data_IF_157726857101
#
_entry.id   IF_157726857101
#
_cell.length_a   1.000
_cell.length_b   1.000
_cell.length_c   1.000
_cell.angle_alpha   90.00
_cell.angle_beta   90.00
_cell.angle_gamma   90.00
#
_symmetry.space_group_name_H-M   'P 1'
#
loop_
_entity.id
_entity.type
_entity.pdbx_description
1 polymer ?
#
# COMPACT_ATOMS: atom_id res chain seq x y z
N UNK A 1 1.51 7.26 15.04
CA UNK A 1 0.86 8.46 14.32
C UNK A 1 0.73 9.26 13.08
N UNK A 2 0.72 8.88 12.18
CA UNK A 2 0.42 8.43 10.89
C UNK A 2 -1.28 9.02 10.76
N UNK A 3 -1.66 9.87 10.34
CA UNK A 3 -3.28 9.94 10.03
C UNK A 3 -3.44 9.59 8.22
N UNK A 4 -3.35 8.04 8.03
CA UNK A 4 -4.32 7.46 7.15
C UNK A 4 -5.46 7.85 6.74
N UNK A 5 -5.92 8.65 5.88
CA UNK A 5 -7.23 9.90 5.19
C UNK A 5 -7.18 8.67 4.28
N UNK A 6 -8.62 7.77 4.10
CA UNK A 6 -8.67 6.42 3.20
C UNK A 6 -9.98 7.19 2.18
N UNK A 7 -10.29 8.84 2.54
CA UNK A 7 -10.90 9.97 2.21
C UNK A 7 -10.16 10.36 0.74
N UNK A 8 -11.39 9.81 -0.51
CA UNK A 8 -11.28 10.13 -1.57
C UNK A 8 -12.17 11.58 -1.77
N UNK A 9 -11.35 13.10 -1.43
CA UNK A 9 -12.51 14.25 -1.20
C UNK A 9 -13.68 13.93 -2.64
N UNK A 10 -14.93 14.52 -2.20
CA UNK A 10 -15.51 14.66 -3.36
C UNK A 10 -15.40 15.26 -4.17
N UNK A 11 -14.03 16.08 -4.68
CA UNK A 11 -14.09 16.87 -5.83
C UNK A 11 -13.07 14.99 -7.04
N UNK A 12 -12.80 14.14 -6.21
CA UNK A 12 -11.85 13.00 -6.80
C UNK A 12 -13.83 11.84 -7.44
N UNK A 13 -14.17 11.80 -6.43
CA UNK A 13 -15.21 11.34 -7.41
C UNK A 13 -15.39 11.79 -8.70
N UNK A 14 -15.36 13.10 -9.39
CA UNK A 14 -15.15 13.60 -10.47
C UNK A 14 -13.99 13.73 -11.26
N UNK A 15 -13.04 12.47 -11.02
CA UNK A 15 -11.58 12.14 -11.46
C UNK A 15 -12.05 11.74 -12.66
N UNK A 16 -11.47 11.66 -13.83
CA UNK A 16 -11.47 11.37 -14.96
C UNK A 16 -11.36 9.64 -15.07
N UNK A 17 -10.69 8.81 -14.35
CA UNK A 17 -10.57 7.73 -14.29
C UNK A 17 -11.95 6.84 -13.32
N UNK A 18 -12.65 7.48 -12.33
CA UNK A 18 -14.20 7.36 -11.50
C UNK A 18 -15.36 7.33 -12.82
N UNK A 19 -14.85 8.66 -13.75
CA UNK A 19 -15.83 8.85 -15.13
C UNK A 19 -15.86 7.71 -16.25
N UNK A 20 -14.24 7.69 -16.13
CA UNK A 20 -14.14 6.84 -17.56
C UNK A 20 -14.87 5.40 -16.97
N UNK A 21 -14.38 4.93 -15.71
CA UNK A 21 -15.35 3.50 -14.95
C UNK A 21 -16.65 3.12 -15.13
N UNK A 22 -17.14 4.13 -15.16
CA UNK A 22 -18.39 4.10 -15.12
C UNK A 22 -19.04 3.67 -13.80
N UNK A 23 -18.13 4.35 -12.66
CA UNK A 23 -18.41 3.55 -11.33
C UNK A 23 -18.71 4.54 -10.15
N UNK A 24 -18.96 5.58 -11.18
CA UNK A 24 -19.26 7.34 -10.19
C UNK A 24 -20.43 6.71 -8.91
N UNK A 25 -21.48 6.72 -9.38
CA UNK A 25 -22.33 6.66 -8.25
C UNK A 25 -22.10 5.54 -7.54
N UNK A 26 -22.22 4.37 -8.02
CA UNK A 26 -21.77 3.04 -7.02
C UNK A 26 -20.03 3.50 -6.14
N UNK A 27 -19.12 4.12 -6.25
CA UNK A 27 -18.59 4.74 -5.69
C UNK A 27 -18.67 5.95 -5.24
N UNK A 28 -19.44 6.61 -5.10
CA UNK A 28 -19.90 7.90 -4.48
C UNK A 28 -19.95 7.46 -2.81
N UNK A 29 -20.39 6.83 -2.18
CA UNK A 29 -20.66 6.87 -0.52
C UNK A 29 -19.32 6.75 -0.55
N UNK A 30 -17.99 5.99 -0.67
CA UNK A 30 -16.97 5.96 -0.23
C UNK A 30 -16.16 7.36 -0.53
N UNK A 31 -16.34 8.49 -1.47
CA UNK A 31 -15.92 9.40 -1.67
C UNK A 31 -15.82 10.68 0.03
N UNK A 32 -16.11 10.06 0.45
CA UNK A 32 -16.45 10.82 1.91
C UNK A 32 -15.39 10.46 3.17
N UNK A 33 -15.16 11.50 4.08
CA UNK A 33 -14.43 11.29 5.27
C UNK A 33 -15.06 10.30 5.93
N UNK A 34 -14.12 9.33 6.41
CA UNK A 34 -14.58 8.46 7.56
C UNK A 34 -13.64 7.92 8.61
N UNK A 35 -13.96 7.34 9.49
CA UNK A 35 -12.71 6.88 10.53
C UNK A 35 -12.42 5.46 10.01
N UNK A 36 -11.22 5.07 9.86
CA UNK A 36 -10.38 3.70 9.20
C UNK A 36 -10.67 3.11 10.52
N UNK A 37 -10.15 3.14 11.38
CA UNK A 37 -10.02 2.56 12.82
C UNK A 37 -10.24 3.45 14.00
N UNK A 38 -11.46 3.45 14.55
CA UNK A 38 -11.82 4.18 15.97
C UNK A 38 -10.47 4.15 17.27
N UNK A 39 -9.39 2.74 17.07
CA UNK A 39 -8.56 2.54 18.22
C UNK A 39 -7.05 3.05 17.82
N UNK A 40 -7.09 3.49 16.75
CA UNK A 40 -5.87 4.59 16.61
C UNK A 40 -6.20 6.16 16.37
N UNK A 41 -4.79 6.78 15.82
CA UNK A 41 -4.77 8.67 16.27
C UNK A 41 -5.55 9.02 15.46
N UNK A 42 -6.05 8.36 14.13
CA UNK A 42 -7.74 8.63 13.45
C UNK A 42 -8.81 8.76 14.30
N UNK A 43 -8.72 8.16 14.93
CA UNK A 43 -9.83 8.13 16.45
C UNK A 43 -10.13 8.82 17.25
N UNK A 44 -8.48 9.78 17.87
CA UNK A 44 -8.11 10.76 18.38
C UNK A 44 -7.60 12.22 18.21
N UNK A 45 -8.49 12.35 16.92
CA UNK A 45 -7.94 13.58 16.30
C UNK A 45 -8.19 15.08 17.26
N UNK A 46 -8.78 15.58 17.85
CA UNK A 46 -8.64 16.26 19.02
C UNK A 46 -7.16 16.36 19.77
N UNK A 47 -7.11 15.04 20.31
CA UNK A 47 -5.71 14.77 21.09
C UNK A 47 -4.50 14.87 19.90
N UNK A 48 -4.71 14.26 19.15
CA UNK A 48 -3.64 14.55 17.83
C UNK A 48 -3.37 15.77 17.93
N UNK A 49 -4.23 16.47 17.46
CA UNK A 49 -4.17 17.93 17.08
C UNK A 49 -3.69 18.97 18.48
N UNK A 50 -4.04 18.91 19.62
CA UNK A 50 -3.58 18.90 20.63
C UNK A 50 -2.08 19.08 20.82
N UNK A 51 -1.71 17.63 20.23
CA UNK A 51 0.13 17.00 20.49
C UNK A 51 0.97 17.71 19.46
N UNK A 52 0.29 17.70 18.38
CA UNK A 52 0.82 18.77 17.03
C UNK A 52 1.13 20.52 17.86
N UNK A 53 0.09 20.78 18.18
CA UNK A 53 0.04 22.29 18.61
C UNK A 53 0.96 22.61 19.85
N UNK A 54 1.24 21.72 20.78
CA UNK A 54 2.02 21.49 21.94
C UNK A 54 3.60 21.58 21.10
N UNK A 55 3.83 20.72 20.32
CA UNK A 55 5.24 20.68 19.36
C UNK A 55 5.81 22.05 19.46
N UNK A 56 4.66 22.79 18.09
CA UNK A 56 4.60 23.54 17.45
C UNK A 56 4.78 25.20 18.66
N UNK A 57 3.78 25.16 19.53
CA UNK A 57 4.10 26.46 20.28
C UNK A 57 5.38 26.43 20.84
N UNK A 58 5.76 25.39 21.42
CA UNK A 58 7.17 25.30 22.23
C UNK A 58 8.40 25.14 21.62
N UNK A 59 8.41 25.19 20.18
CA UNK A 59 9.28 25.29 19.22
C UNK A 59 10.02 23.81 19.14
N UNK A 60 10.00 22.88 19.70
CA UNK A 60 9.84 21.27 19.71
C UNK A 60 10.34 20.39 18.41
N UNK A 61 11.33 21.24 17.80
CA UNK A 61 12.07 20.02 16.58
C UNK A 61 12.24 18.74 16.52
N UNK A 62 12.17 18.20 15.13
CA UNK A 62 13.00 17.22 14.68
C UNK A 62 12.88 15.59 15.69
N UNK A 63 11.52 16.22 15.67
CA UNK A 63 10.05 15.01 16.13
C UNK A 63 10.15 13.93 15.22
N UNK A 64 10.45 12.65 15.87
CA UNK A 64 10.13 11.23 15.23
C UNK A 64 9.52 10.49 16.06
N UNK A 65 8.50 10.26 15.51
CA UNK A 65 7.71 8.52 16.30
C UNK A 65 8.27 7.79 15.41
N UNK A 66 8.51 6.39 15.97
CA UNK A 66 8.75 4.64 15.49
C UNK A 66 7.43 4.12 15.81
N UNK A 67 6.57 3.52 14.52
CA UNK A 67 5.19 3.05 15.49
C UNK A 67 5.49 1.77 14.84
N UNK A 68 4.41 0.98 15.09
CA UNK A 68 4.32 -0.52 14.21
C UNK A 68 2.48 -0.33 14.34
N UNK A 69 1.67 -1.74 14.77
CA UNK A 69 0.56 -2.75 14.75
C UNK A 69 -0.15 -2.35 13.60
N UNK A 70 -0.37 -0.96 12.75
CA UNK A 70 -0.58 -1.03 11.61
C UNK A 70 -0.16 -2.47 10.38
N UNK A 71 0.59 -3.14 10.83
CA UNK A 71 1.79 -4.61 9.94
C UNK A 71 1.39 -3.95 8.39
N UNK A 72 1.76 -2.53 8.44
CA UNK A 72 2.68 -2.56 7.10
C UNK A 72 4.05 -1.45 6.95
N UNK A 73 4.48 -0.94 5.96
CA UNK A 73 5.44 -0.07 6.27
C UNK A 73 5.00 1.39 5.79
N UNK A 74 5.23 2.06 6.70
CA UNK A 74 4.82 3.57 6.33
C UNK A 74 5.84 5.21 6.46
N UNK A 75 6.19 5.86 5.84
CA UNK A 75 6.93 7.00 5.86
C UNK A 75 6.24 7.94 5.71
N UNK A 76 5.79 9.37 6.28
CA UNK A 76 5.61 10.43 6.06
C UNK A 76 5.94 11.27 7.35
N UNK A 77 4.77 12.78 6.74
CA UNK A 77 4.67 13.58 8.30
C UNK A 77 3.71 13.54 8.69
N UNK A 78 3.55 14.36 9.92
CA UNK A 78 2.35 14.21 10.72
C UNK A 78 2.45 15.59 10.64
N UNK A 79 0.93 16.11 10.34
CA UNK A 79 0.58 17.44 10.36
C UNK A 79 0.01 17.94 11.17
N UNK A 80 0.00 18.78 11.73
CA UNK A 80 -0.72 19.45 12.86
C UNK A 80 -2.25 19.62 12.51
N UNK A 81 -2.81 19.62 11.43
CA UNK A 81 -4.17 19.72 11.18
C UNK A 81 -4.11 19.10 9.64
N UNK A 82 -5.09 17.98 9.45
CA UNK A 82 -5.15 17.41 8.15
C UNK A 82 -6.46 17.39 8.05
N UNK A 83 -7.07 18.09 8.48
CA UNK A 83 -8.63 18.42 8.09
C UNK A 83 -8.73 20.17 7.78
N UNK A 84 -7.85 20.95 7.98
CA UNK A 84 -7.40 21.84 7.19
C UNK A 84 -7.13 22.55 5.85
N UNK A 85 -7.65 23.39 5.09
CA UNK A 85 -7.24 23.75 3.57
C UNK A 85 -5.55 23.32 3.29
N UNK A 86 -5.15 22.30 2.55
CA UNK A 86 -3.99 21.87 2.38
C UNK A 86 -3.61 20.50 3.45
N UNK A 87 -4.03 20.37 4.06
CA UNK A 87 -3.75 19.34 5.47
C UNK A 87 -2.62 19.49 6.15
N UNK A 88 -2.81 20.79 6.73
CA UNK A 88 -1.96 21.27 7.68
C UNK A 88 -0.39 21.85 7.32
N UNK A 89 0.28 22.06 8.61
CA UNK A 89 1.96 21.73 8.65
C UNK A 89 2.16 21.10 9.11
N UNK A 90 3.52 20.25 8.15
CA UNK A 90 4.14 19.28 8.99
C UNK A 90 4.97 19.76 10.17
N UNK A 91 4.53 18.88 11.29
CA UNK A 91 5.33 18.90 12.58
C UNK A 91 6.30 17.92 13.15
N UNK A 92 5.92 16.60 12.29
CA UNK A 92 6.51 15.78 12.75
C UNK A 92 7.06 14.76 11.88
N UNK A 93 8.19 13.56 11.84
CA UNK A 93 8.15 12.20 10.69
C UNK A 93 7.09 11.42 11.39
N UNK A 94 6.31 10.50 10.99
CA UNK A 94 6.04 8.91 11.52
C UNK A 94 6.78 7.88 10.44
N UNK A 95 7.58 7.07 11.02
CA UNK A 95 8.39 5.75 10.40
C UNK A 95 7.88 4.28 11.19
N UNK A 96 6.67 3.91 10.19
CA UNK A 96 5.75 2.64 10.83
C UNK A 96 6.32 1.52 10.49
N UNK A 97 6.77 0.38 11.16
CA UNK A 97 7.33 -0.71 10.89
C UNK A 97 6.18 -1.64 10.16
N UNK A 98 5.88 -2.84 9.65
CA UNK A 98 5.48 -3.83 9.33
C UNK A 98 5.72 -5.21 10.45
N UNK A 99 4.85 -6.01 10.72
CA UNK A 99 5.04 -7.27 11.35
C UNK A 99 5.86 -7.84 10.98
N UNK A 100 6.85 -9.20 11.66
CA UNK A 100 7.65 -10.10 10.67
C UNK A 100 6.56 -11.43 10.63
N UNK A 101 5.58 -11.33 11.15
CA UNK A 101 4.96 -12.88 10.65
C UNK A 101 3.16 -12.95 11.00
N UNK A 102 2.69 -11.39 11.32
CA UNK A 102 1.04 -11.03 11.23
C UNK A 102 0.90 -10.57 9.40
N UNK A 103 -0.51 -11.08 9.48
CA UNK A 103 -1.23 -10.79 8.04
C UNK A 103 -0.53 -9.44 7.65
N UNK A 104 -0.54 -8.59 6.39
CA UNK A 104 -0.50 -7.48 6.16
C UNK A 104 -1.46 -6.60 6.44
N UNK A 105 -1.74 -5.34 6.30
CA UNK A 105 -2.51 -4.12 6.29
C UNK A 105 -3.59 -4.46 4.79
N UNK A 106 -2.88 -4.81 3.44
CA UNK A 106 -3.18 -4.83 2.31
C UNK A 106 -4.22 -6.50 2.38
N UNK A 107 -3.84 -7.23 3.57
CA UNK A 107 -4.51 -8.66 3.42
C UNK A 107 -6.14 -8.50 4.09
N UNK A 108 -6.16 -7.55 5.09
CA UNK A 108 -7.07 -6.95 5.82
C UNK A 108 -8.10 -6.28 4.89
N UNK A 109 -7.35 -5.04 4.26
CA UNK A 109 -8.41 -4.50 3.38
C UNK A 109 -9.01 -5.15 2.19
N UNK A 110 -7.83 -6.10 1.66
CA UNK A 110 -8.64 -6.59 0.27
C UNK A 110 -9.88 -7.78 0.74
N UNK A 111 -9.45 -8.58 1.73
CA UNK A 111 -10.78 -9.49 2.26
C UNK A 111 -11.88 -8.65 2.47
N UNK A 112 -12.11 -7.62 3.37
CA UNK A 112 -12.85 -6.90 4.15
C UNK A 112 -13.79 -5.88 2.65
N UNK A 113 -12.71 -4.98 2.02
CA UNK A 113 -13.70 -4.88 0.78
C UNK A 113 -14.22 -6.04 -0.68
N UNK A 114 -13.81 -7.20 -0.38
CA UNK A 114 -14.15 -8.20 -1.02
C UNK A 114 -15.57 -8.50 -1.04
N UNK A 115 -15.95 -8.32 0.50
CA UNK A 115 -17.16 -8.90 1.05
C UNK A 115 -18.02 -7.50 0.97
N UNK A 116 -17.66 -6.68 0.94
CA UNK A 116 -18.11 -4.99 0.72
C UNK A 116 -18.51 -4.69 -0.61
N UNK A 117 -17.70 -4.58 -1.29
CA UNK A 117 -18.50 -4.33 -2.60
C UNK A 117 -17.44 -4.76 -3.77
N UNK A 118 -17.64 -5.20 -5.05
CA UNK A 118 -16.68 -5.45 -6.16
C UNK A 118 -16.10 -4.32 -6.20
N UNK A 119 -17.04 -2.74 -6.79
CA UNK A 119 -16.35 -1.60 -7.11
C UNK A 119 -15.38 -1.20 -6.24
N UNK A 120 -15.91 -1.32 -5.05
CA UNK A 120 -14.77 -0.71 -4.11
C UNK A 120 -13.32 -1.52 -4.21
N UNK A 121 -13.03 -2.85 -4.36
CA UNK A 121 -12.13 -3.78 -4.41
C UNK A 121 -11.27 -3.31 -5.70
N UNK A 122 -12.19 -2.75 -6.80
CA UNK A 122 -10.45 -2.27 -7.70
C UNK A 122 -10.25 -1.26 -7.44
N UNK A 123 -10.13 -0.68 -6.02
CA UNK A 123 -9.29 0.26 -6.10
C UNK A 123 -8.36 -0.15 -5.03
N UNK A 124 -8.51 -1.11 -4.47
CA UNK A 124 -7.56 -1.97 -3.41
C UNK A 124 -6.79 -2.68 -3.94
N UNK A 125 -7.24 -3.60 -4.92
CA UNK A 125 -6.51 -4.70 -5.62
C UNK A 125 -6.93 -4.87 -7.43
N UNK A 126 -5.89 -5.90 -8.00
CA UNK A 126 -6.44 -6.27 -9.52
C UNK A 126 -6.15 -7.75 -9.56
N UNK A 127 -7.14 -8.56 -10.17
CA UNK A 127 -6.44 -10.23 -9.92
C UNK A 127 -6.19 -10.05 -11.72
N UNK A 128 -5.07 -10.85 -11.86
CA UNK A 128 -4.83 -11.91 -13.32
C UNK A 128 -4.34 -12.71 -13.53
N UNK A 129 -5.60 -13.95 -14.17
CA UNK A 129 -5.05 -15.14 -14.16
C UNK A 129 -4.16 -15.48 -15.40
N UNK A 130 -3.63 -16.19 -15.09
CA UNK A 130 -2.00 -16.22 -16.23
C UNK A 130 -2.34 -18.23 -16.50
N UNK A 131 -2.38 -19.03 -17.85
CA UNK A 131 -2.45 -20.13 -18.13
C UNK A 131 -0.98 -20.34 -17.85
N UNK A 132 -0.60 -21.32 -17.25
CA UNK A 132 0.56 -21.62 -16.85
C UNK A 132 1.18 -22.44 -18.22
N UNK A 133 0.19 -23.21 -18.87
CA UNK A 133 0.62 -24.22 -20.01
C UNK A 133 1.22 -25.25 -19.66
N UNK A 134 1.59 -25.63 -18.25
CA UNK A 134 1.94 -26.58 -16.88
C UNK A 134 0.90 -27.36 -16.54
N UNK A 135 1.39 -28.37 -16.01
CA UNK A 135 0.39 -29.35 -15.19
C UNK A 135 -0.62 -28.30 -13.61
N UNK A 136 0.70 -27.22 -13.62
CA UNK A 136 -0.40 -26.07 -12.60
C UNK A 136 -1.28 -25.06 -13.31
N UNK A 137 -1.87 -25.43 -14.00
CA UNK A 137 -3.00 -24.86 -14.95
C UNK A 137 -2.75 -23.50 -14.82
N UNK A 138 -3.79 -23.13 -13.99
CA UNK A 138 -3.77 -21.22 -14.28
C UNK A 138 -3.55 -20.81 -12.92
N UNK A 139 -2.44 -19.95 -12.94
CA UNK A 139 -2.09 -19.13 -11.79
C UNK A 139 -2.47 -17.95 -11.70
N UNK A 140 -3.27 -17.72 -10.42
CA UNK A 140 -4.38 -16.05 -10.34
C UNK A 140 -3.20 -15.71 -9.46
N UNK A 141 -2.56 -14.20 -9.81
CA UNK A 141 -1.60 -13.25 -9.10
C UNK A 141 -2.67 -12.01 -8.62
N UNK A 142 -2.60 -11.87 -7.47
CA UNK A 142 -3.47 -10.18 -7.22
C UNK A 142 -2.18 -9.37 -7.30
N UNK A 143 -2.64 -8.16 -7.73
CA UNK A 143 -1.83 -6.79 -7.60
C UNK A 143 -2.26 -5.97 -6.14
N UNK A 144 -1.28 -5.75 -5.34
CA UNK A 144 -2.04 -4.56 -4.13
C UNK A 144 -1.97 -3.23 -5.07
N UNK A 145 -2.80 -2.48 -5.55
CA UNK A 145 -3.06 -1.56 -5.97
C UNK A 145 -3.36 -0.29 -4.60
N UNK A 146 -3.38 -0.64 -3.24
CA UNK A 146 -3.74 0.32 -2.38
C UNK A 146 -2.11 0.88 -2.28
N UNK A 147 -0.79 0.88 -2.64
CA UNK A 147 0.38 1.60 -2.33
C UNK A 147 -0.03 2.58 -3.26
N UNK A 148 -0.07 2.41 -4.38
CA UNK A 148 -0.62 3.76 -5.11
C UNK A 148 -1.36 4.43 -5.13
N UNK A 149 -2.79 3.95 -4.52
CA UNK A 149 -3.67 5.41 -3.94
C UNK A 149 -3.87 5.57 -3.07
N UNK A 150 -3.10 4.87 -1.75
CA UNK A 150 -2.40 5.94 -0.32
C UNK A 150 -0.80 6.37 -0.43
N UNK A 151 0.24 6.00 -1.00
CA UNK A 151 1.29 6.64 -1.44
C UNK A 151 1.68 7.58 -2.42
N UNK A 152 2.91 8.07 -2.57
CA UNK A 152 3.26 9.19 -3.53
C UNK A 152 4.17 8.01 -4.35
N UNK A 153 4.26 6.62 -4.19
CA UNK A 153 5.27 5.55 -5.43
C UNK A 153 4.46 6.14 -6.92
N UNK A 154 4.97 6.12 -7.62
CA UNK A 154 4.51 6.27 -9.12
C UNK A 154 4.88 4.50 -9.47
N UNK A 155 3.41 3.74 -9.89
CA UNK A 155 4.06 2.57 -10.71
C UNK A 155 4.48 2.46 -11.95
N UNK A 156 5.29 1.58 -11.79
CA UNK A 156 5.92 0.79 -13.08
C UNK A 156 6.00 -0.27 -13.21
N UNK A 157 5.95 -1.21 -14.27
CA UNK A 157 6.26 -1.89 -14.62
C UNK A 157 6.95 -3.02 -13.96
N UNK A 158 7.70 -2.80 -13.37
CA UNK A 158 9.61 -3.40 -12.60
C UNK A 158 8.33 -3.19 -10.68
N UNK A 159 8.25 -2.82 -10.30
CA UNK A 159 7.39 -2.80 -9.37
C UNK A 159 5.82 -3.67 -9.52
N UNK A 160 5.59 -3.50 -10.29
CA UNK A 160 4.15 -4.22 -10.31
C UNK A 160 4.41 -5.52 -11.06
N UNK A 161 6.11 -5.95 -11.25
CA UNK A 161 6.45 -7.18 -11.80
C UNK A 161 7.01 -8.01 -10.45
N UNK A 162 7.31 -7.23 -9.64
CA UNK A 162 7.94 -7.57 -8.27
C UNK A 162 7.01 -7.90 -7.31
N UNK A 163 5.53 -7.13 -7.74
CA UNK A 163 4.83 -7.68 -7.10
C UNK A 163 4.44 -9.11 -7.50
N UNK A 164 4.56 -9.56 -8.58
CA UNK A 164 4.42 -10.69 -9.22
C UNK A 164 5.10 -11.52 -8.77
N UNK A 165 6.81 -11.58 -9.09
CA UNK A 165 7.56 -12.61 -9.12
C UNK A 165 7.24 -13.49 -7.51
N UNK A 166 6.89 -12.98 -6.17
CA UNK A 166 6.89 -13.42 -5.19
C UNK A 166 5.99 -14.48 -5.34
N UNK A 167 4.79 -14.17 -6.11
CA UNK A 167 3.76 -15.14 -5.97
C UNK A 167 3.93 -16.53 -7.36
N UNK A 168 4.36 -15.91 -8.20
CA UNK A 168 4.67 -16.69 -9.27
C UNK A 168 5.71 -17.90 -8.57
N UNK A 169 6.75 -17.54 -7.89
CA UNK A 169 7.92 -18.27 -7.36
C UNK A 169 7.27 -19.08 -6.36
N UNK A 170 6.49 -18.56 -5.29
CA UNK A 170 5.75 -19.00 -4.23
C UNK A 170 4.65 -20.56 -4.72
N UNK A 171 3.69 -20.24 -6.25
CA UNK A 171 3.11 -21.20 -6.83
C UNK A 171 3.81 -22.25 -7.48
N UNK A 172 5.21 -22.04 -8.11
CA UNK A 172 6.04 -22.97 -8.50
C UNK A 172 7.01 -24.05 -7.44
N UNK A 173 7.59 -23.37 -6.61
CA UNK A 173 7.67 -23.97 -5.34
C UNK A 173 6.63 -24.93 -4.22
N UNK A 174 5.43 -24.52 -4.64
CA UNK A 174 3.91 -25.58 -4.20
C UNK A 174 4.20 -26.48 -4.93
N UNK A 175 3.92 -26.33 -6.47
CA UNK A 175 3.76 -26.96 -7.60
C UNK A 175 5.09 -28.44 -7.69
N UNK A 176 5.98 -28.33 -7.19
CA UNK A 176 7.29 -29.00 -6.38
C UNK A 176 8.22 -28.52 -7.81
N UNK A 177 8.26 -27.65 -8.37
CA UNK A 177 9.79 -27.21 -9.19
C UNK A 177 10.92 -27.46 -8.31
N UNK A 178 11.73 -27.55 -9.21
CA UNK A 178 13.19 -27.68 -8.43
C UNK A 178 13.77 -26.35 -8.18
N UNK A 179 14.39 -26.26 -6.55
CA UNK A 179 14.79 -25.14 -6.28
C UNK A 179 15.56 -24.32 -7.07
N UNK A 180 16.46 -25.05 -7.48
CA UNK A 180 17.69 -24.36 -8.47
C UNK A 180 17.14 -24.29 -9.73
N UNK A 181 15.24 -24.08 -10.41
CA UNK A 181 14.96 -23.48 -11.17
C UNK A 181 14.24 -22.93 -11.25
N UNK A 182 13.73 -22.45 -9.95
CA UNK A 182 12.70 -21.53 -9.40
C UNK A 182 12.94 -20.14 -9.76
N UNK A 183 13.93 -19.44 -9.69
CA UNK A 183 14.30 -17.98 -10.22
C UNK A 183 14.58 -18.61 -11.74
N UNK A 184 14.97 -19.33 -12.29
CA UNK A 184 14.89 -18.90 -14.05
C UNK A 184 13.48 -19.45 -14.34
N UNK A 185 12.37 -20.04 -13.88
CA UNK A 185 11.31 -19.99 -14.07
C UNK A 185 10.25 -18.97 -14.19
N UNK A 186 10.47 -18.33 -12.94
CA UNK A 186 9.99 -17.07 -12.37
C UNK A 186 9.71 -16.19 -13.06
N UNK A 187 11.39 -15.67 -13.92
CA UNK A 187 11.97 -14.75 -14.79
C UNK A 187 11.21 -14.87 -16.57
N UNK A 188 10.85 -16.67 -16.97
CA UNK A 188 10.44 -17.04 -17.59
C UNK A 188 8.84 -16.54 -17.67
N UNK A 189 8.47 -16.38 -16.78
CA UNK A 189 7.15 -16.26 -16.83
C UNK A 189 6.85 -14.88 -16.37
N UNK A 190 7.21 -14.23 -15.67
CA UNK A 190 7.53 -12.47 -15.93
C UNK A 190 7.65 -11.58 -17.08
N UNK A 191 8.81 -12.35 -17.75
CA UNK A 191 8.43 -12.13 -19.28
C UNK A 191 7.38 -12.00 -19.92
N UNK A 192 6.86 -13.19 -20.00
CA UNK A 192 5.31 -13.14 -20.93
C UNK A 192 4.51 -12.40 -19.91
N UNK A 193 4.29 -12.30 -18.73
CA UNK A 193 3.37 -11.19 -18.06
C UNK A 193 3.85 -9.92 -18.87
N UNK A 194 5.14 -9.28 -18.54
CA UNK A 194 5.27 -7.70 -18.91
C UNK A 194 5.12 -7.97 -20.83
N UNK A 195 4.95 -9.08 -21.27
CA UNK A 195 4.64 -8.92 -22.87
C UNK A 195 2.87 -8.51 -23.05
N UNK A 196 2.32 -9.24 -22.20
CA UNK A 196 0.72 -9.10 -21.85
C UNK A 196 -0.07 -8.01 -21.80
N UNK A 197 -0.78 -7.32 -22.60
CA UNK A 197 -1.40 -6.07 -22.79
C UNK A 197 -1.92 -5.83 -21.45
N UNK A 198 -2.51 -7.08 -20.61
CA UNK A 198 -3.10 -7.10 -19.60
C UNK A 198 -2.41 -6.33 -18.18
N UNK A 199 -1.10 -6.80 -18.43
CA UNK A 199 -0.41 -6.46 -17.75
C UNK A 199 0.45 -4.56 -17.77
N UNK A 200 1.01 -4.69 -19.33
CA UNK A 200 1.36 -3.68 -20.06
C UNK A 200 1.12 -2.62 -19.96
N UNK A 201 -0.55 -2.61 -20.25
CA UNK A 201 -1.18 -1.47 -20.73
C UNK A 201 -2.32 -1.50 -19.75
N UNK A 202 -3.03 -2.68 -19.17
CA UNK A 202 -4.24 -2.65 -18.33
C UNK A 202 -4.20 -1.65 -16.83
N UNK A 203 -3.46 -2.69 -16.25
CA UNK A 203 -3.22 -2.91 -15.03
C UNK A 203 -2.14 -1.92 -14.90
N UNK A 204 -1.13 -1.35 -15.81
CA UNK A 204 -0.31 -0.18 -15.36
C UNK A 204 -0.66 0.95 -16.10
N UNK A 205 -1.92 1.16 -16.60
CA UNK A 205 -2.72 2.21 -16.88
C UNK A 205 -3.51 2.37 -15.57
N UNK A 206 -4.30 1.62 -15.12
CA UNK A 206 -4.96 1.33 -14.02
C UNK A 206 -4.43 2.34 -12.63
N UNK A 207 -2.95 1.49 -12.53
CA UNK A 207 -2.31 1.83 -11.34
C UNK A 207 -1.89 3.40 -11.33
N UNK A 208 -1.55 3.47 -12.64
CA UNK A 208 -1.34 5.08 -12.75
C UNK A 208 -2.05 6.00 -12.45
N UNK A 209 -3.78 5.60 -12.89
CA UNK A 209 -4.92 6.58 -13.04
C UNK A 209 -5.03 6.61 -11.12
N UNK A 210 -4.90 5.57 -10.88
CA UNK A 210 -5.01 5.06 -9.38
C UNK A 210 -3.91 6.52 -8.27
N UNK A 211 -3.04 6.13 -8.76
CA UNK A 211 -1.78 7.25 -8.14
C UNK A 211 -2.51 8.78 -8.04
N UNK A 212 -2.72 9.37 -9.10
CA UNK A 212 -3.77 10.47 -9.06
C UNK A 212 -5.21 10.76 -8.01
N UNK A 213 -5.56 9.74 -7.29
CA UNK A 213 -6.63 9.97 -6.49
C UNK A 213 -5.91 9.95 -5.14
N UNK A 214 -4.14 9.80 -4.96
CA UNK A 214 -3.42 10.24 -3.63
C UNK A 214 -4.36 10.85 -2.46
N UNK A 215 -5.14 10.56 -1.66
CA UNK A 215 -5.70 11.46 -0.93
C UNK A 215 -4.67 11.89 0.61
N UNK A 216 -3.70 10.90 0.75
CA UNK A 216 -2.75 10.95 1.74
C UNK A 216 -1.31 11.75 1.18
N UNK A 217 -1.41 13.28 0.72
CA UNK A 217 -0.15 13.58 0.21
C UNK A 217 1.35 13.89 1.26
N UNK A 218 0.86 13.80 2.61
CA UNK A 218 1.75 13.39 3.59
C UNK A 218 2.67 12.16 3.85
N UNK A 219 1.96 10.92 2.98
CA UNK A 219 2.56 9.84 3.24
C UNK A 219 3.77 9.83 2.07
N UNK A 220 4.96 9.66 2.37
CA UNK A 220 6.32 9.53 1.06
C UNK A 220 6.25 7.85 0.79
N UNK A 221 6.13 6.59 1.43
CA UNK A 221 6.61 5.87 1.22
C UNK A 221 5.06 4.78 1.71
N UNK A 222 4.95 4.04 1.13
CA UNK A 222 3.81 2.89 1.87
C UNK A 222 4.37 1.42 0.86
N UNK A 223 3.59 0.74 1.57
CA UNK A 223 4.07 -1.13 1.45
C UNK A 223 3.18 -1.66 1.96
N UNK A 224 2.26 -1.77 1.65
CA UNK A 224 0.91 -2.53 2.68
C UNK A 224 0.64 -4.08 2.69
N UNK A 225 1.38 -4.67 1.27
CA UNK A 225 1.41 -6.00 2.05
C UNK A 225 2.80 -6.71 2.35
N UNK A 226 4.13 -5.99 2.50
CA UNK A 226 5.09 -6.12 3.07
C UNK A 226 5.10 -6.55 4.21
N UNK A 227 5.69 -7.57 4.76
CA UNK A 227 6.47 -8.28 6.17
C UNK A 227 7.73 -8.29 6.56
N UNK A 228 8.08 -7.82 7.44
CA UNK A 228 9.56 -6.67 7.51
C UNK A 228 9.87 -6.48 9.11
N UNK A 229 10.86 -5.66 9.45
CA UNK A 229 11.96 -4.64 9.95
C UNK A 229 12.15 -3.66 9.70
N UNK A 230 12.35 -2.47 10.67
CA UNK A 230 12.76 -1.15 10.86
C UNK A 230 14.33 -1.54 11.61
N UNK A 231 15.28 -0.54 10.54
CA UNK A 231 16.61 -0.51 10.96
C UNK A 231 16.32 0.76 11.36
N UNK A 232 16.79 1.53 12.87
CA UNK A 232 16.89 3.09 12.80
C UNK A 232 17.81 3.31 12.89
N UNK A 233 18.87 4.21 12.48
CA UNK A 233 20.37 4.55 13.18
C UNK A 233 20.23 5.96 13.51
N UNK A 234 20.91 6.66 14.77
CA UNK A 234 20.48 7.59 15.54
C UNK A 234 21.70 8.36 15.64
N UNK A 235 22.30 9.52 14.72
CA UNK A 235 23.94 9.67 15.00
C UNK A 235 23.09 11.26 15.41
N UNK A 236 24.42 12.50 16.10
CA UNK A 236 23.75 13.62 16.65
C UNK A 236 23.26 14.29 15.61
N UNK A 237 23.94 14.45 14.23
CA UNK A 237 23.53 15.27 13.15
C UNK A 237 22.31 14.35 12.14
N UNK A 238 22.06 13.03 12.41
CA UNK A 238 21.29 12.35 11.39
C UNK A 238 20.18 11.14 11.88
N UNK A 239 19.44 10.91 11.41
CA UNK A 239 18.09 9.66 11.90
C UNK A 239 18.13 9.02 10.59
N UNK A 240 18.53 7.45 10.28
CA UNK A 240 18.47 7.00 8.86
C UNK A 240 17.54 5.85 9.18
N UNK A 241 16.36 5.30 8.70
CA UNK A 241 15.46 4.44 8.80
C UNK A 241 16.03 3.61 7.62
N UNK A 242 15.66 2.35 7.52
CA UNK A 242 15.73 1.13 6.40
C UNK A 242 14.81 0.35 6.73
N UNK A 243 13.99 0.39 5.98
CA UNK A 243 12.93 -0.93 6.25
C UNK A 243 13.78 -2.32 5.45
N UNK A 244 13.42 -3.33 6.21
CA UNK A 244 13.69 -4.67 5.54
C UNK A 244 12.62 -5.82 5.37
N UNK A 245 12.59 -5.63 4.28
CA UNK A 245 11.28 -6.76 3.87
C UNK A 245 12.28 -8.03 4.01
N UNK A 246 11.31 -9.16 4.59
CA UNK A 246 11.15 -10.15 4.51
C UNK A 246 10.64 -11.21 3.73
N UNK A 247 11.35 -12.09 2.85
CA UNK A 247 10.60 -13.03 2.07
C UNK A 247 10.03 -13.57 2.38
N UNK A 248 8.29 -13.51 2.31
CA UNK A 248 7.27 -14.14 2.98
C UNK A 248 7.55 -16.12 2.70
N UNK A 249 7.28 -16.11 4.00
CA UNK A 249 7.22 -17.92 3.70
C UNK A 249 6.43 -18.51 3.22
N UNK A 250 6.36 -19.11 2.37
CA UNK A 250 5.81 -19.56 1.15
C UNK A 250 5.36 -21.32 1.66
N UNK A 251 4.91 -21.53 2.56
CA UNK A 251 4.43 -23.05 2.94
C UNK A 251 3.65 -22.79 4.66
N UNK A 252 3.14 -24.03 4.82
CA UNK A 252 2.71 -23.64 6.32
C UNK A 252 3.61 -23.99 7.09
N UNK A 253 4.85 -24.09 6.94
CA UNK A 253 5.98 -24.82 8.12
C UNK A 253 6.79 -23.58 8.77
N UNK A 254 5.74 -22.92 9.37
CA UNK A 254 6.32 -21.88 10.60
C UNK A 254 5.88 -22.16 11.28
#
# INVERSE_FOLDING_TARGET
FGYIKPDVQANKANSPFVIASGKQAALAPYFSQFLLNADQWDGYNGERKALMQHLRSNNIKNVVALTGDIHSFFAGTVNDDFDSVGGGTPTMVDLVTAGMSSDSFFSYLRDAVGSLSTDLATLVYYPISIPTGTPLGTLNITFNLLDYTMGQTAPTLDLLADQARVQVRGALAQAGAPEAQLDVLTEQMLAGLKASPSFNTNLLGLAQQLSGLNSNPWLKYARTDAQGFAVVTLTPGNLSCQFKQVNRLVGNNA
#
